data_IF_490855732205
#
_entry.id   IF_490855732205
#
_cell.length_a   1.000
_cell.length_b   1.000
_cell.length_c   1.000
_cell.angle_alpha   90.00
_cell.angle_beta   90.00
_cell.angle_gamma   90.00
#
_symmetry.space_group_name_H-M   'P 1'
#
loop_
_entity.id
_entity.type
_entity.pdbx_description
1 polymer ?
#
# COMPACT_ATOMS: atom_id res chain seq x y z
N UNK A 1 15.67 5.41 -12.33
CA UNK A 1 14.40 5.72 -12.78
C UNK A 1 13.94 6.01 -11.41
N UNK A 2 12.62 6.75 -11.97
CA UNK A 2 11.56 7.05 -10.26
C UNK A 2 10.70 5.73 -10.37
N UNK A 3 10.56 5.51 -8.99
CA UNK A 3 9.50 4.62 -7.98
C UNK A 3 8.38 5.09 -7.82
N UNK A 4 7.72 4.46 -8.05
CA UNK A 4 6.11 4.98 -7.34
C UNK A 4 5.64 4.17 -6.06
N UNK A 5 5.24 4.64 -5.06
CA UNK A 5 4.56 3.73 -3.60
C UNK A 5 2.95 4.34 -3.08
N UNK A 6 2.38 3.44 -3.31
CA UNK A 6 0.70 4.14 -3.64
C UNK A 6 -0.03 3.72 -2.65
N UNK A 7 -0.64 4.23 -1.18
CA UNK A 7 -1.11 3.16 -0.80
C UNK A 7 -2.73 3.43 -0.58
N UNK A 8 -3.58 2.43 -0.34
CA UNK A 8 -4.88 3.02 -0.67
C UNK A 8 -5.60 2.32 0.80
N UNK A 9 -6.28 2.83 0.84
CA UNK A 9 -7.82 2.72 2.24
C UNK A 9 -8.66 2.40 2.10
N UNK A 10 -9.77 1.52 1.85
CA UNK A 10 -10.96 1.13 1.69
C UNK A 10 -11.39 1.12 3.19
N UNK A 11 -12.87 1.59 3.13
CA UNK A 11 -13.43 1.85 4.38
C UNK A 11 -14.44 0.96 4.22
N UNK A 12 -15.93 0.68 5.94
CA UNK A 12 -16.26 -0.16 5.63
C UNK A 12 -17.69 0.76 4.85
N UNK A 13 -17.82 1.64 4.64
CA UNK A 13 -18.89 2.55 4.44
C UNK A 13 -18.89 2.54 2.95
N UNK A 14 -17.95 2.49 1.93
CA UNK A 14 -17.44 2.31 0.83
C UNK A 14 -16.79 3.36 0.21
N UNK A 15 -16.15 4.21 0.54
CA UNK A 15 -15.06 5.43 0.94
C UNK A 15 -13.53 4.88 0.72
N UNK A 16 -13.15 5.51 -0.06
CA UNK A 16 -11.43 5.03 -0.63
C UNK A 16 -10.91 6.44 -0.24
N UNK A 17 -9.62 6.22 0.24
CA UNK A 17 -8.55 7.27 0.40
C UNK A 17 -7.25 6.82 -0.18
N UNK A 18 -6.47 7.22 -0.68
CA UNK A 18 -5.37 7.57 -1.70
C UNK A 18 -4.49 8.70 -0.64
N UNK A 19 -3.67 8.45 0.91
CA UNK A 19 -3.00 9.18 1.32
C UNK A 19 -1.77 9.81 -0.24
N UNK A 20 -1.01 10.64 0.16
CA UNK A 20 0.03 11.15 -1.06
C UNK A 20 0.84 10.04 -1.24
N UNK A 21 1.68 10.12 -2.86
CA UNK A 21 2.02 9.59 -3.27
C UNK A 21 3.38 9.55 -2.68
N UNK A 22 3.99 8.51 -2.41
CA UNK A 22 5.65 8.56 -2.61
C UNK A 22 6.57 8.08 -3.67
N UNK A 23 7.62 8.94 -3.73
CA UNK A 23 8.47 9.10 -4.83
C UNK A 23 9.65 8.07 -4.44
N UNK A 24 10.97 7.49 -5.21
CA UNK A 24 12.11 7.58 -4.57
C UNK A 24 12.60 7.22 -5.72
N UNK A 25 14.07 7.73 -6.03
CA UNK A 25 14.95 7.22 -7.34
C UNK A 25 15.71 6.34 -7.13
N UNK A 26 15.42 5.50 -6.13
CA UNK A 26 16.19 3.95 -5.99
C UNK A 26 15.19 3.05 -5.58
N UNK A 27 15.74 1.52 -6.07
CA UNK A 27 14.78 1.03 -5.58
C UNK A 27 14.71 0.13 -3.98
N UNK A 28 15.82 0.81 -3.92
CA UNK A 28 16.24 0.31 -2.44
C UNK A 28 15.33 1.46 -1.63
N UNK A 29 15.55 2.54 -1.23
CA UNK A 29 14.41 3.86 -0.55
C UNK A 29 12.95 3.23 -1.01
N UNK A 30 12.74 2.98 -2.59
CA UNK A 30 11.46 2.33 -2.65
C UNK A 30 10.74 1.44 -1.76
N UNK A 31 11.17 0.01 -1.98
CA UNK A 31 11.39 -1.00 -1.22
C UNK A 31 11.06 -0.55 0.36
N UNK A 32 12.00 0.22 0.84
CA UNK A 32 12.22 0.63 2.30
C UNK A 32 10.80 1.41 2.85
N UNK A 33 9.90 2.20 1.89
CA UNK A 33 9.04 2.65 1.83
C UNK A 33 8.01 1.84 1.67
N UNK A 34 8.11 1.03 0.93
CA UNK A 34 7.02 -0.19 0.45
C UNK A 34 6.87 -0.88 1.88
N UNK A 35 7.73 -1.72 1.95
CA UNK A 35 7.41 -2.71 3.27
C UNK A 35 7.12 -1.61 4.52
N UNK A 36 7.75 -0.66 5.02
CA UNK A 36 6.98 0.44 5.71
C UNK A 36 5.39 0.62 6.47
N UNK A 37 4.72 0.77 4.56
CA UNK A 37 3.57 1.03 4.32
C UNK A 37 2.90 -0.39 4.75
N UNK A 38 3.39 -1.69 4.38
CA UNK A 38 2.69 -2.51 4.51
C UNK A 38 2.80 -3.42 6.11
N UNK A 39 4.01 -3.08 6.37
CA UNK A 39 4.09 -3.38 7.80
C UNK A 39 2.81 -2.80 9.12
N UNK A 40 2.46 -0.89 8.82
CA UNK A 40 1.22 -0.59 9.37
C UNK A 40 0.31 -1.25 9.00
N UNK A 41 -0.32 -1.56 7.37
CA UNK A 41 -1.33 -1.81 7.37
C UNK A 41 -2.14 -3.50 7.51
N UNK A 42 -0.77 -4.33 7.97
CA UNK A 42 -0.76 -5.60 8.39
C UNK A 42 -1.49 -5.25 9.98
N UNK A 43 -1.51 -4.13 10.54
CA UNK A 43 -1.93 -4.27 12.16
C UNK A 43 -2.62 -2.82 11.67
N UNK A 44 -3.41 -2.35 11.05
CA UNK A 44 -4.28 -1.22 11.00
C UNK A 44 -5.80 -1.33 10.99
N UNK A 45 -6.00 -0.93 11.59
CA UNK A 45 -7.64 -0.77 11.55
C UNK A 45 -9.20 -0.64 10.40
N UNK A 46 -7.88 -0.34 9.40
CA UNK A 46 -8.62 0.27 8.10
C UNK A 46 -9.10 -1.44 7.35
N UNK A 47 -10.52 -1.70 7.21
CA UNK A 47 -10.86 -2.55 6.45
C UNK A 47 -10.15 -3.50 5.30
N UNK A 48 -9.91 -2.55 4.55
CA UNK A 48 -8.71 -3.01 3.28
C UNK A 48 -7.64 -2.00 3.49
N UNK A 49 -6.49 -2.57 3.41
CA UNK A 49 -5.40 -1.47 3.76
C UNK A 49 -4.36 -2.38 2.68
N UNK A 50 -4.10 -1.21 1.37
CA UNK A 50 -3.08 -2.19 0.19
C UNK A 50 -2.11 -0.88 -0.06
N UNK A 51 -0.72 -1.60 -0.72
CA UNK A 51 0.36 -0.89 -0.92
C UNK A 51 0.63 -1.55 -2.34
N UNK A 52 1.12 -0.56 -3.09
CA UNK A 52 1.58 -1.72 -4.41
C UNK A 52 2.93 -0.55 -4.60
N UNK A 53 4.17 -0.84 -5.15
CA UNK A 53 5.02 -0.43 -5.55
C UNK A 53 5.09 -0.45 -7.23
N UNK A 54 5.80 0.61 -7.47
CA UNK A 54 5.88 0.53 -9.15
C UNK A 54 7.21 1.37 -9.58
N UNK A 55 7.62 1.09 -10.90
CA UNK A 55 8.37 2.46 -11.07
C UNK A 55 7.27 3.00 -12.21
N UNK A 56 8.20 4.15 -12.96
CA UNK A 56 7.22 5.30 -13.65
C UNK A 56 7.34 4.78 -15.09
N UNK A 57 7.30 3.72 -15.30
CA UNK A 57 6.72 3.12 -16.80
C UNK A 57 5.52 2.30 -16.57
N UNK A 58 5.22 1.95 -14.97
CA UNK A 58 4.13 1.37 -14.47
C UNK A 58 4.09 -0.32 -14.59
N UNK A 59 5.28 -1.02 -14.34
CA UNK A 59 5.71 -1.72 -14.11
C UNK A 59 5.97 -2.20 -12.88
N UNK A 60 4.88 -2.81 -12.15
CA UNK A 60 4.60 -3.28 -10.62
C UNK A 60 5.77 -4.65 -10.02
N UNK A 61 6.84 -4.38 -8.63
CA UNK A 61 7.24 -4.99 -8.18
C UNK A 61 7.09 -5.58 -7.21
N UNK A 62 5.62 -4.44 -6.11
CA UNK A 62 4.82 -5.21 -5.29
C UNK A 62 4.01 -4.96 -5.19
N UNK A 63 3.28 -5.76 -4.75
CA UNK A 63 1.58 -5.33 -3.95
C UNK A 63 1.15 -6.06 -2.98
N UNK A 64 0.78 -5.58 -1.76
CA UNK A 64 0.09 -6.18 -0.32
C UNK A 64 -1.62 -5.74 -0.52
N UNK A 65 -2.07 -6.76 -0.29
CA UNK A 65 -3.30 -6.34 0.12
C UNK A 65 -3.55 -6.85 1.36
N UNK A 66 -4.29 -6.11 2.71
CA UNK A 66 -4.47 -6.32 4.22
C UNK A 66 -6.29 -6.58 4.23
N UNK A 67 -6.88 -7.14 4.63
CA UNK A 67 -7.92 -7.42 4.24
C UNK A 67 -8.74 -7.80 5.75
N UNK A 68 -8.98 -6.95 6.64
CA UNK A 68 -9.59 -7.61 7.90
C UNK A 68 -10.91 -7.73 8.15
N UNK A 69 -11.27 -7.47 7.43
CA UNK A 69 -12.76 -7.98 7.71
C UNK A 69 -12.97 -9.19 7.60
N UNK A 70 -12.24 -9.82 7.42
CA UNK A 70 -12.66 -11.45 6.76
C UNK A 70 -12.04 -12.29 8.66
N UNK A 71 -11.03 -11.07 8.94
CA UNK A 71 -10.60 -11.82 9.93
C UNK A 71 -11.71 -12.05 11.68
N UNK A 72 -12.79 -11.22 11.18
CA UNK A 72 -13.72 -11.16 12.32
C UNK A 72 -15.08 -12.22 12.20
N UNK A 73 -14.91 -13.06 11.04
CA UNK A 73 -15.67 -13.98 10.46
C UNK A 73 -15.23 -15.21 10.97
N UNK A 74 -13.67 -15.45 11.59
CA UNK A 74 -13.45 -16.56 12.14
C UNK A 74 -14.08 -17.29 13.09
#
# INVERSE_FOLDING_TARGET
MKYIIIEIQKFSDGTVAVPPIHTADSFFEASSTFHSICATAAVSDVPVHSAVLMNETGQTYGLESFNHINEQTE
#
